data_IF_381812396886
#
_entry.id   IF_381812396886
#
_cell.length_a   1.000
_cell.length_b   1.000
_cell.length_c   1.000
_cell.angle_alpha   90.00
_cell.angle_beta   90.00
_cell.angle_gamma   90.00
#
_symmetry.space_group_name_H-M   'P 1'
#
loop_
_entity.id
_entity.type
_entity.pdbx_description
1 polymer ?
#
# COMPACT_ATOMS: atom_id res chain seq x y z
N UNK A 1 -13.90 2.29 -13.37
CA UNK A 1 -12.76 3.05 -11.90
C UNK A 1 -11.62 2.76 -12.46
N UNK A 2 -10.85 3.34 -11.62
CA UNK A 2 -9.01 3.19 -11.30
C UNK A 2 -9.04 1.99 -10.23
N UNK A 3 -7.95 1.21 -10.66
CA UNK A 3 -7.00 0.19 -9.67
C UNK A 3 -6.25 1.39 -8.91
N UNK A 4 -6.44 1.50 -7.40
CA UNK A 4 -6.34 2.20 -6.24
C UNK A 4 -5.45 1.16 -5.38
N UNK A 5 -4.39 2.23 -5.13
CA UNK A 5 -2.98 1.33 -4.14
C UNK A 5 -3.70 1.20 -2.76
N UNK A 6 -3.06 0.79 -1.98
CA UNK A 6 -3.40 0.64 -0.19
C UNK A 6 -2.78 1.47 0.52
N UNK A 7 -1.31 1.89 -0.28
CA UNK A 7 -0.27 2.76 0.16
C UNK A 7 -0.77 4.14 -0.42
N UNK A 8 -0.45 5.35 0.40
CA UNK A 8 -0.44 6.51 -0.39
C UNK A 8 0.18 7.16 0.83
N UNK A 9 0.65 9.05 -0.03
CA UNK A 9 1.16 9.97 0.72
C UNK A 9 0.51 11.10 -0.16
N UNK A 10 0.23 12.38 1.10
CA UNK A 10 0.21 13.68 0.72
C UNK A 10 0.83 14.64 1.39
N UNK A 11 0.94 15.83 1.21
CA UNK A 11 1.14 16.34 2.13
C UNK A 11 0.60 18.08 1.35
N UNK A 12 0.32 18.90 2.53
CA UNK A 12 -0.85 20.17 2.49
C UNK A 12 0.15 21.22 3.07
N UNK A 13 0.86 22.56 2.62
CA UNK A 13 1.23 23.48 3.17
C UNK A 13 0.61 25.00 2.81
N UNK A 14 0.42 25.68 4.28
CA UNK A 14 -0.85 26.79 4.21
C UNK A 14 -0.07 27.91 5.00
N UNK A 15 -0.48 29.02 5.55
CA UNK A 15 0.03 30.04 6.07
C UNK A 15 -1.22 30.71 6.70
N UNK A 16 -1.69 31.20 8.10
CA UNK A 16 -2.71 32.19 8.49
C UNK A 16 -1.60 33.30 9.41
N UNK A 17 -1.89 34.00 9.34
CA UNK A 17 -1.63 35.06 10.51
C UNK A 17 -0.25 34.68 11.48
N UNK A 18 1.15 34.60 10.24
CA UNK A 18 2.24 34.39 10.81
C UNK A 18 2.48 33.24 11.17
N UNK A 19 1.50 32.46 11.30
CA UNK A 19 1.63 30.49 11.61
C UNK A 19 1.74 29.85 9.82
N UNK A 20 2.69 28.98 10.09
CA UNK A 20 2.64 27.85 9.27
C UNK A 20 2.10 26.57 9.04
N UNK A 21 1.11 25.78 8.66
CA UNK A 21 0.53 24.56 8.86
C UNK A 21 1.02 23.91 7.76
N UNK A 22 1.86 22.73 8.58
CA UNK A 22 2.15 21.75 7.54
C UNK A 22 1.48 20.25 7.83
N UNK A 23 0.69 19.72 7.03
CA UNK A 23 0.11 18.74 7.17
C UNK A 23 0.35 17.65 6.03
N UNK A 24 0.33 16.34 6.72
CA UNK A 24 0.78 15.12 5.91
C UNK A 24 -0.26 13.95 6.27
N UNK A 25 -0.86 13.63 5.30
CA UNK A 25 -1.60 12.06 5.07
C UNK A 25 -0.42 11.21 4.59
N UNK A 26 -0.59 9.91 5.46
CA UNK A 26 -0.25 9.25 4.61
C UNK A 26 -1.09 7.56 5.54
N UNK A 27 -0.95 6.25 4.28
CA UNK A 27 -1.31 5.60 4.35
C UNK A 27 -0.66 4.16 4.72
N UNK A 28 -1.42 2.87 4.84
CA UNK A 28 -0.51 1.74 5.06
C UNK A 28 -1.65 0.45 4.72
N UNK A 29 -1.36 0.01 4.22
CA UNK A 29 -2.00 -1.57 4.00
C UNK A 29 -2.83 -1.85 5.68
N UNK A 30 -4.71 -1.85 5.45
CA UNK A 30 -5.03 -2.34 6.38
C UNK A 30 -6.68 -2.94 6.33
N UNK A 31 -7.38 -4.06 6.72
CA UNK A 31 -8.52 -4.29 6.21
C UNK A 31 -9.63 -3.13 6.32
N UNK A 32 -9.58 -2.52 7.65
CA UNK A 32 -10.79 -1.36 8.11
C UNK A 32 -9.98 -0.09 7.70
N UNK A 33 -10.96 1.22 7.43
CA UNK A 33 -10.58 2.34 7.41
C UNK A 33 -9.97 2.73 8.97
N UNK A 34 -9.11 3.07 9.53
CA UNK A 34 -8.21 3.55 10.77
C UNK A 34 -7.80 4.84 10.79
N UNK A 35 -8.31 5.81 10.75
CA UNK A 35 -7.49 6.89 11.10
C UNK A 35 -7.40 8.13 12.19
N UNK A 36 -5.62 7.80 12.06
CA UNK A 36 -4.88 8.40 13.49
C UNK A 36 -4.53 9.55 13.08
N UNK A 37 -5.12 10.67 14.16
CA UNK A 37 -4.25 12.26 14.41
C UNK A 37 -3.44 12.52 14.90
N UNK A 38 -2.42 13.17 14.41
CA UNK A 38 -1.46 13.73 15.52
C UNK A 38 -1.42 15.17 15.55
N UNK A 39 -2.67 15.59 15.78
CA UNK A 39 -2.77 17.05 15.57
C UNK A 39 -2.12 18.10 17.35
N UNK A 40 -1.83 19.12 17.13
CA UNK A 40 -2.15 19.67 18.41
C UNK A 40 -3.65 20.46 19.21
N UNK A 41 -3.77 20.18 20.17
CA UNK A 41 -4.33 19.93 20.89
C UNK A 41 -5.72 21.36 21.03
N UNK A 42 -5.03 22.62 20.32
CA UNK A 42 -5.85 23.30 20.03
C UNK A 42 -7.13 23.02 18.62
N UNK A 43 -6.44 21.77 17.93
CA UNK A 43 -7.29 21.40 16.81
C UNK A 43 -7.65 20.49 17.01
N UNK A 44 -7.77 19.54 18.08
CA UNK A 44 -8.73 18.37 18.14
C UNK A 44 -10.25 18.62 18.78
N UNK A 45 -10.80 19.78 18.83
CA UNK A 45 -11.66 20.18 18.07
C UNK A 45 -12.66 20.08 16.69
N UNK A 46 -11.59 19.65 15.81
CA UNK A 46 -12.06 19.27 14.40
C UNK A 46 -11.72 17.73 14.09
N UNK A 47 -11.53 17.09 15.05
CA UNK A 47 -10.97 15.48 14.74
C UNK A 47 -12.18 15.11 13.83
N UNK A 48 -13.44 15.43 14.29
CA UNK A 48 -14.69 15.06 13.56
C UNK A 48 -15.27 15.07 12.52
N UNK A 49 -14.84 16.60 11.89
CA UNK A 49 -15.04 16.91 10.36
C UNK A 49 -13.41 16.24 9.82
N UNK A 50 -12.75 16.34 10.12
CA UNK A 50 -11.56 16.06 9.60
C UNK A 50 -11.70 14.26 9.33
N UNK A 51 -12.69 13.24 10.19
CA UNK A 51 -12.42 12.33 9.91
C UNK A 51 -13.80 12.21 8.83
N UNK A 52 -14.66 13.19 8.69
CA UNK A 52 -15.58 12.90 7.73
C UNK A 52 -14.99 13.21 6.41
N UNK A 53 -14.41 14.67 6.29
CA UNK A 53 -13.33 14.35 4.87
C UNK A 53 -12.49 13.42 4.28
N UNK A 54 -12.26 12.65 5.50
CA UNK A 54 -11.09 11.47 4.74
C UNK A 54 -11.81 10.35 4.66
N UNK A 55 -13.12 10.36 5.26
CA UNK A 55 -13.70 8.70 5.39
C UNK A 55 -14.68 8.93 4.14
N UNK A 56 -15.48 10.57 3.41
CA UNK A 56 -15.98 10.49 2.19
C UNK A 56 -15.13 10.33 1.03
N UNK A 57 -13.81 10.10 0.97
CA UNK A 57 -13.11 9.96 0.15
C UNK A 57 -12.39 8.53 -0.11
N UNK A 58 -11.94 8.23 1.19
CA UNK A 58 -11.13 6.51 1.22
C UNK A 58 -12.42 5.49 2.26
N UNK A 59 -12.23 4.64 1.98
CA UNK A 59 -12.95 3.69 2.53
C UNK A 59 -12.63 2.41 3.20
N UNK A 60 -10.96 2.55 3.32
CA UNK A 60 -10.30 1.61 3.46
C UNK A 60 -8.64 1.89 4.08
N UNK A 61 -7.57 1.48 4.72
CA UNK A 61 -6.50 1.50 5.34
C UNK A 61 -6.26 2.42 6.60
N UNK A 62 -5.32 1.75 6.66
CA UNK A 62 -4.99 2.73 7.99
C UNK A 62 -4.27 4.10 7.65
N UNK A 63 -4.92 5.34 7.91
CA UNK A 63 -4.27 6.60 7.28
C UNK A 63 -4.00 7.00 8.78
N UNK A 64 -2.88 7.80 9.02
CA UNK A 64 -1.88 8.79 9.92
C UNK A 64 -2.28 10.18 9.18
N UNK A 65 -3.17 11.10 9.96
CA UNK A 65 -2.79 12.45 9.64
C UNK A 65 -2.39 13.39 10.33
N UNK A 66 -1.22 14.16 9.97
CA UNK A 66 -0.19 14.67 10.98
C UNK A 66 -0.18 16.00 10.79
N UNK A 67 -0.86 16.70 11.61
CA UNK A 67 -0.86 18.59 11.33
C UNK A 67 0.35 19.42 12.22
N UNK A 68 1.01 20.06 12.30
CA UNK A 68 1.90 20.56 13.00
C UNK A 68 2.00 22.39 12.38
N UNK A 69 1.87 22.83 13.21
CA UNK A 69 2.10 24.74 13.60
C UNK A 69 3.15 25.18 13.81
N UNK A 70 3.71 25.57 12.74
CA UNK A 70 4.99 26.44 12.91
C UNK A 70 5.02 27.89 13.48
N UNK A 71 5.89 29.00 13.75
CA UNK A 71 5.64 30.16 13.55
C UNK A 71 6.87 30.16 12.03
N UNK A 72 6.24 31.76 11.40
CA UNK A 72 6.90 32.16 10.58
C UNK A 72 8.14 32.99 11.12
N UNK A 73 9.25 32.38 11.02
CA UNK A 73 10.18 33.22 11.34
C UNK A 73 10.89 34.72 9.58
N UNK A 74 9.48 35.38 9.95
CA UNK A 74 9.84 36.58 9.50
C UNK A 74 10.88 37.31 9.80
N UNK A 75 12.12 37.61 9.63
CA UNK A 75 12.96 38.30 10.84
C UNK A 75 13.05 39.80 10.87
N UNK A 76 11.63 40.20 11.17
CA UNK A 76 11.16 41.40 11.77
C UNK A 76 10.02 41.64 12.86
N UNK A 77 10.37 40.03 13.69
CA UNK A 77 8.73 39.78 14.40
C UNK A 77 9.65 40.44 15.35
N UNK A 78 8.98 41.61 15.49
CA UNK A 78 8.62 42.38 16.91
C UNK A 78 8.01 41.47 17.94
N UNK A 79 8.97 40.82 19.05
CA UNK A 79 8.46 40.73 20.34
C UNK A 79 7.41 40.87 20.33
N UNK A 80 6.50 40.16 20.31
CA UNK A 80 4.51 40.96 20.87
C UNK A 80 5.18 40.04 22.62
N UNK A 81 5.26 41.62 23.53
CA UNK A 81 5.05 41.55 24.85
C UNK A 81 4.02 41.77 25.62
N UNK A 82 3.66 41.26 26.35
CA UNK A 82 2.44 41.20 27.23
C UNK A 82 2.65 42.23 28.34
N UNK A 83 2.87 43.27 28.08
CA UNK A 83 3.47 44.76 29.07
C UNK A 83 2.33 44.82 30.58
N UNK A 84 1.25 43.77 30.39
CA UNK A 84 0.47 44.20 31.74
C UNK A 84 1.04 42.98 32.12
N UNK A 85 1.39 41.87 32.41
CA UNK A 85 2.05 40.86 32.90
C UNK A 85 3.54 41.52 33.32
N UNK A 86 3.90 41.95 32.59
CA UNK A 86 5.36 42.46 32.60
C UNK A 86 5.63 43.37 33.86
N UNK A 87 4.74 44.25 33.75
CA UNK A 87 4.28 45.74 34.86
C UNK A 87 3.95 44.83 36.26
N UNK A 88 3.25 43.50 36.12
CA UNK A 88 2.79 42.76 37.27
C UNK A 88 3.70 42.41 37.97
N UNK A 89 4.79 41.61 37.05
CA UNK A 89 5.70 40.66 37.30
C UNK A 89 6.84 41.91 38.27
N UNK A 90 7.28 43.08 37.79
CA UNK A 90 7.80 43.86 38.19
C UNK A 90 7.34 44.79 39.16
N UNK A 91 6.36 44.58 39.36
CA UNK A 91 5.63 45.36 40.77
C UNK A 91 5.78 43.74 41.76
N UNK A 92 5.46 42.88 41.69
CA UNK A 92 5.47 41.85 42.50
C UNK A 92 6.94 41.74 42.82
N UNK A 93 7.86 41.92 42.28
CA UNK A 93 9.56 41.59 42.49
C UNK A 93 10.09 42.83 43.64
N UNK A 94 9.42 44.03 43.25
CA UNK A 94 9.84 44.80 44.01
C UNK A 94 8.70 45.32 45.60
N UNK A 95 7.56 44.68 45.52
CA UNK A 95 7.00 44.52 46.90
C UNK A 95 7.57 43.17 47.94
N UNK A 96 8.17 42.02 47.27
CA UNK A 96 8.77 41.32 47.59
C UNK A 96 10.14 41.63 47.70
N UNK A 97 10.94 42.20 47.34
CA UNK A 97 12.16 42.95 47.78
C UNK A 97 12.07 43.98 49.28
N UNK A 98 10.88 44.52 48.96
CA UNK A 98 10.53 45.35 50.35
C UNK A 98 10.57 44.73 51.79
N UNK A 99 10.06 43.23 51.56
CA UNK A 99 9.63 42.30 52.47
C UNK A 99 10.51 41.55 52.88
N UNK A 100 11.53 40.76 51.87
CA UNK A 100 12.48 39.90 51.88
C UNK A 100 13.51 40.29 51.53
N UNK A 101 14.75 40.86 52.12
CA UNK A 101 15.89 41.34 51.50
C UNK A 101 16.81 40.92 50.71
N UNK A 102 16.76 39.83 50.94
CA UNK A 102 17.67 38.48 50.14
C UNK A 102 17.03 38.10 48.79
N UNK A 103 16.33 38.81 48.34
CA UNK A 103 15.41 38.57 46.63
C UNK A 103 16.60 38.85 46.12
N UNK A 104 16.56 38.74 44.63
CA UNK A 104 17.19 39.14 44.02
C UNK A 104 16.42 40.14 43.01
N UNK A 105 17.41 40.79 41.99
CA UNK A 105 16.23 41.63 41.03
C UNK A 105 15.77 40.84 39.70
N UNK A 106 14.24 40.36 39.94
CA UNK A 106 14.17 40.08 38.43
C UNK A 106 15.25 40.58 37.00
N UNK A 107 15.80 39.76 36.15
CA UNK A 107 16.69 40.03 35.16
C UNK A 107 15.00 39.95 33.68
N UNK A 108 16.04 41.24 32.94
CA UNK A 108 15.08 41.19 31.39
C UNK A 108 14.90 39.72 30.72
N UNK A 109 16.09 38.45 30.84
CA UNK A 109 15.91 36.90 30.31
C UNK A 109 14.70 36.34 31.55
N UNK A 110 14.66 36.26 32.73
CA UNK A 110 13.67 35.49 33.59
C UNK A 110 12.21 36.46 33.31
N UNK A 111 12.08 37.70 33.26
CA UNK A 111 10.98 37.91 32.50
C UNK A 111 10.49 37.23 31.35
N UNK A 112 11.18 37.23 30.13
CA UNK A 112 11.25 36.25 29.18
C UNK A 112 10.38 34.92 28.98
N UNK A 113 11.31 34.37 30.17
CA UNK A 113 11.03 33.11 30.16
C UNK A 113 9.92 32.75 30.86
N UNK A 114 8.96 33.96 31.48
CA UNK A 114 8.01 33.37 31.74
C UNK A 114 6.88 33.20 30.89
N UNK A 115 5.86 32.07 31.60
CA UNK A 115 5.04 31.75 30.58
C UNK A 115 4.19 32.92 30.67
N UNK A 116 3.73 32.87 29.19
CA UNK A 116 2.60 34.03 28.53
C UNK A 116 3.10 35.82 28.51
N UNK A 117 4.40 35.67 28.91
CA UNK A 117 5.19 37.08 28.48
C UNK A 117 5.77 37.30 26.85
N UNK A 118 5.94 36.72 26.55
CA UNK A 118 6.25 36.33 24.96
C UNK A 118 4.72 36.18 24.64
N UNK A 119 4.21 36.84 24.00
CA UNK A 119 2.25 36.41 23.16
C UNK A 119 2.66 36.28 22.10
N UNK A 120 2.64 34.95 21.35
CA UNK A 120 2.13 34.89 19.61
C UNK A 120 1.09 35.79 19.09
N UNK A 121 0.69 36.36 18.22
CA UNK A 121 -0.34 36.87 17.48
C UNK A 121 -1.49 35.84 18.06
N UNK A 122 -2.58 36.40 18.37
CA UNK A 122 -3.67 35.82 18.38
C UNK A 122 -4.05 35.47 17.07
N UNK A 123 -4.15 33.84 17.14
CA UNK A 123 -4.81 33.79 15.70
C UNK A 123 -5.89 33.46 15.29
N UNK A 124 -7.37 33.98 14.95
CA UNK A 124 -8.57 33.80 14.79
C UNK A 124 -8.89 32.50 15.01
N UNK A 125 -9.16 31.81 15.71
CA UNK A 125 -9.59 30.50 15.93
C UNK A 125 -10.39 29.67 15.18
N UNK A 126 -11.47 30.43 14.15
CA UNK A 126 -12.14 30.21 13.31
C UNK A 126 -11.47 30.03 11.58
N UNK A 127 -10.86 31.03 11.81
CA UNK A 127 -9.69 31.20 10.50
C UNK A 127 -9.07 30.55 10.30
N UNK A 128 -8.23 29.84 11.53
CA UNK A 128 -7.26 28.57 11.45
C UNK A 128 -8.00 27.42 11.31
N UNK A 129 -9.09 27.09 11.86
CA UNK A 129 -9.98 25.89 11.68
C UNK A 129 -10.64 25.79 10.19
N UNK A 130 -10.92 27.18 9.93
CA UNK A 130 -11.22 26.94 8.03
C UNK A 130 -9.68 26.55 7.20
N UNK A 131 -9.17 26.84 7.16
CA UNK A 131 -7.98 26.98 6.85
C UNK A 131 -7.17 25.51 7.06
N UNK A 132 -7.42 25.17 8.14
CA UNK A 132 -7.28 23.64 8.32
C UNK A 132 -7.73 22.79 7.48
N UNK A 133 -9.08 22.64 7.63
CA UNK A 133 -10.35 21.84 7.06
C UNK A 133 -10.16 22.28 5.24
N UNK A 134 -9.82 22.93 5.00
CA UNK A 134 -9.43 23.70 3.16
C UNK A 134 -7.92 22.92 2.83
N UNK A 135 -6.80 22.84 3.49
CA UNK A 135 -5.96 22.18 3.51
C UNK A 135 -5.94 20.63 3.45
N UNK A 136 -6.84 20.12 4.63
CA UNK A 136 -7.32 18.72 4.65
C UNK A 136 -8.12 17.88 3.57
N UNK A 137 -8.59 19.04 2.79
CA UNK A 137 -9.54 18.52 1.79
C UNK A 137 -8.88 18.32 0.86
N UNK A 138 -7.93 19.73 0.28
CA UNK A 138 -6.84 19.20 -0.75
C UNK A 138 -5.87 18.07 -0.92
N UNK A 139 -5.10 18.27 0.90
CA UNK A 139 -4.57 16.59 0.63
C UNK A 139 -5.21 16.16 0.53
N UNK A 140 -6.38 15.28 0.93
CA UNK A 140 -7.25 14.40 0.85
C UNK A 140 -7.41 13.87 -1.02
N UNK A 141 -7.83 15.05 -1.66
CA UNK A 141 -7.47 14.68 -3.03
C UNK A 141 -6.09 14.33 -3.69
N UNK A 142 -5.44 15.27 -3.38
CA UNK A 142 -3.98 14.87 -3.79
C UNK A 142 -3.35 13.47 -3.92
N UNK A 143 -4.12 13.15 -1.92
CA UNK A 143 -3.43 11.42 -1.68
C UNK A 143 -4.37 10.87 -2.77
N UNK A 144 -5.49 10.88 -2.94
CA UNK A 144 -6.41 9.94 -3.42
C UNK A 144 -5.65 9.92 -5.52
N UNK A 145 -5.21 11.17 -5.39
CA UNK A 145 -4.87 11.27 -7.04
C UNK A 145 -3.29 10.27 -7.15
N UNK A 146 -2.61 10.27 -5.87
CA UNK A 146 -1.53 9.59 -5.58
C UNK A 146 -1.22 7.98 -5.82
N UNK A 147 -2.34 7.74 -4.88
CA UNK A 147 -3.20 6.17 -4.97
C UNK A 147 -3.67 5.23 -6.16
N UNK A 148 -4.34 6.35 -7.21
CA UNK A 148 -4.65 5.80 -8.49
C UNK A 148 -3.35 5.81 -9.49
N UNK A 149 -2.44 6.87 -9.24
CA UNK A 149 -1.28 6.76 -10.01
C UNK A 149 -0.30 5.54 -10.02
N UNK A 150 0.06 5.14 -8.52
CA UNK A 150 0.15 3.96 -8.05
C UNK A 150 -0.49 2.67 -8.18
N UNK A 151 -1.86 2.90 -8.33
CA UNK A 151 -2.60 1.65 -8.55
C UNK A 151 -2.24 1.32 -9.92
N UNK A 152 -2.64 2.55 -11.00
CA UNK A 152 -2.12 2.47 -12.48
C UNK A 152 -0.91 1.42 -12.64
N UNK A 153 0.26 1.95 -11.93
CA UNK A 153 1.58 0.76 -11.79
C UNK A 153 1.43 -0.05 -11.51
N UNK A 154 0.43 -0.90 -10.76
CA UNK A 154 0.39 -1.92 -9.86
C UNK A 154 -0.15 -2.56 -11.20
N UNK A 155 -0.96 -2.19 -11.90
CA UNK A 155 -2.13 -2.93 -12.63
C UNK A 155 -1.09 -2.76 -13.94
N UNK A 156 0.02 -1.98 -14.31
CA UNK A 156 0.45 -2.40 -15.55
C UNK A 156 1.56 -3.69 -15.38
N UNK A 157 1.70 -3.58 -14.07
CA UNK A 157 2.81 -4.54 -13.76
C UNK A 157 2.06 -6.38 -13.55
N UNK A 158 0.96 -6.69 -13.24
CA UNK A 158 0.39 -7.12 -13.32
C UNK A 158 0.10 -7.87 -14.40
N UNK A 159 -0.39 -6.77 -15.59
CA UNK A 159 -1.09 -7.21 -16.90
C UNK A 159 0.62 -7.31 -17.52
N UNK A 160 1.85 -6.97 -17.66
CA UNK A 160 3.51 -7.57 -18.21
C UNK A 160 3.41 -9.14 -17.72
N UNK A 161 3.01 -9.42 -16.52
CA UNK A 161 3.62 -10.92 -15.92
C UNK A 161 2.13 -11.97 -16.47
N UNK A 162 0.92 -11.51 -16.61
CA UNK A 162 0.38 -12.08 -17.20
C UNK A 162 0.63 -12.86 -18.80
N UNK A 163 0.99 -11.51 -19.63
CA UNK A 163 1.47 -11.89 -20.77
C UNK A 163 2.49 -12.56 -21.26
N UNK A 164 3.53 -12.55 -19.93
CA UNK A 164 4.74 -13.51 -19.92
C UNK A 164 4.36 -15.09 -19.38
N UNK A 165 3.24 -14.90 -18.62
CA UNK A 165 2.65 -16.21 -18.48
C UNK A 165 2.09 -16.94 -19.61
N UNK A 166 1.25 -16.02 -20.68
CA UNK A 166 0.38 -16.46 -21.84
C UNK A 166 1.64 -17.16 -23.32
N UNK A 167 2.55 -16.42 -22.96
CA UNK A 167 3.79 -16.44 -23.52
C UNK A 167 4.31 -18.28 -23.37
N UNK A 168 4.53 -18.04 -22.30
CA UNK A 168 5.37 -19.18 -21.92
C UNK A 168 4.14 -20.60 -22.01
N UNK A 169 3.08 -20.37 -21.47
CA UNK A 169 2.21 -21.56 -21.41
C UNK A 169 1.92 -21.99 -23.39
N UNK A 170 1.52 -20.93 -23.76
CA UNK A 170 2.00 -20.81 -25.37
C UNK A 170 3.22 -21.64 -25.60
N UNK A 171 4.04 -21.48 -25.55
CA UNK A 171 5.55 -22.04 -26.37
C UNK A 171 5.36 -23.54 -26.05
N UNK A 172 5.07 -23.95 -24.07
CA UNK A 172 5.07 -25.64 -23.70
C UNK A 172 3.70 -26.05 -24.44
N UNK A 173 3.01 -25.17 -24.28
CA UNK A 173 1.36 -26.33 -25.52
C UNK A 173 1.99 -26.77 -26.86
N UNK A 174 2.55 -25.77 -27.62
CA UNK A 174 3.38 -26.13 -28.84
C UNK A 174 4.06 -27.64 -28.65
N UNK A 175 5.23 -27.29 -27.79
CA UNK A 175 5.99 -28.39 -28.07
C UNK A 175 6.24 -29.78 -26.80
N UNK A 176 4.99 -29.58 -25.63
CA UNK A 176 4.14 -30.52 -25.10
C UNK A 176 3.97 -31.87 -26.37
N UNK A 177 3.27 -31.90 -27.34
CA UNK A 177 3.47 -33.37 -28.02
C UNK A 177 4.54 -33.63 -28.86
N UNK A 178 5.81 -33.52 -28.89
CA UNK A 178 6.80 -33.78 -29.13
C UNK A 178 7.24 -34.00 -27.92
N UNK A 179 7.52 -33.53 -26.56
CA UNK A 179 7.99 -34.07 -25.60
C UNK A 179 7.27 -35.26 -25.12
N UNK A 180 6.36 -35.33 -25.22
CA UNK A 180 5.10 -36.80 -24.72
C UNK A 180 5.67 -37.78 -25.58
N UNK A 181 5.38 -37.61 -27.29
CA UNK A 181 6.07 -38.91 -27.91
C UNK A 181 7.83 -39.41 -27.60
N UNK A 182 8.51 -38.31 -27.36
CA UNK A 182 9.75 -38.76 -26.91
C UNK A 182 9.98 -39.38 -25.40
N UNK A 183 8.82 -39.13 -24.59
CA UNK A 183 8.94 -39.42 -23.69
C UNK A 183 8.18 -41.20 -23.56
N UNK A 184 7.28 -41.49 -23.93
CA UNK A 184 6.78 -42.17 -24.29
C UNK A 184 7.76 -43.30 -25.05
N UNK A 185 8.79 -42.38 -25.92
CA UNK A 185 9.55 -43.72 -26.55
C UNK A 185 10.84 -44.28 -25.87
N UNK A 186 11.31 -43.46 -24.90
CA UNK A 186 12.09 -43.90 -23.69
C UNK A 186 11.34 -45.03 -22.88
N UNK A 187 10.23 -44.70 -22.73
CA UNK A 187 9.61 -45.75 -22.02
C UNK A 187 9.06 -46.67 -22.39
N UNK A 188 8.96 -47.17 -23.18
CA UNK A 188 8.82 -47.96 -23.77
C UNK A 188 10.46 -48.84 -24.10
N UNK A 189 11.20 -47.88 -24.78
CA UNK A 189 12.43 -48.88 -24.65
C UNK A 189 13.58 -49.52 -22.90
N UNK A 190 13.18 -48.46 -22.26
CA UNK A 190 13.27 -49.14 -20.76
C UNK A 190 12.29 -50.45 -20.35
N UNK A 191 11.03 -50.10 -20.51
CA UNK A 191 10.27 -51.30 -20.39
C UNK A 191 10.47 -52.74 -21.38
N UNK A 192 11.19 -52.50 -22.12
CA UNK A 192 11.14 -54.10 -23.42
C UNK A 192 12.81 -54.27 -23.33
N UNK A 193 13.72 -53.49 -22.72
CA UNK A 193 15.14 -53.38 -22.03
C UNK A 193 15.06 -54.65 -20.60
N UNK A 194 14.03 -54.23 -19.44
CA UNK A 194 14.18 -54.41 -18.66
C UNK A 194 12.87 -56.01 -18.81
N UNK A 195 12.32 -56.33 -19.51
CA UNK A 195 11.14 -57.67 -19.30
C UNK A 195 11.44 -58.26 -20.50
N UNK A 196 12.32 -59.35 -20.85
CA UNK A 196 12.03 -60.07 -21.78
C UNK A 196 11.02 -60.99 -22.62
N UNK A 197 10.15 -61.22 -21.60
CA UNK A 197 8.49 -61.21 -21.95
C UNK A 197 7.86 -60.84 -21.33
N UNK A 198 6.84 -59.35 -21.96
CA UNK A 198 5.62 -58.38 -21.29
C UNK A 198 4.92 -59.14 -22.37
N UNK A 199 3.47 -59.29 -21.38
CA UNK A 199 2.24 -59.42 -22.16
C UNK A 199 1.84 -58.04 -23.09
N UNK A 200 1.69 -58.18 -24.36
CA UNK A 200 1.37 -56.93 -24.56
C UNK A 200 0.26 -56.01 -24.33
N UNK A 201 -0.94 -56.88 -23.74
CA UNK A 201 -2.02 -56.45 -23.09
C UNK A 201 -2.01 -55.54 -21.93
N UNK A 202 -0.99 -56.03 -21.42
CA UNK A 202 -0.37 -55.44 -20.40
C UNK A 202 0.59 -54.03 -20.24
N UNK A 203 1.30 -54.05 -21.52
CA UNK A 203 1.96 -52.99 -21.53
C UNK A 203 0.94 -51.66 -22.07
N UNK A 204 0.05 -52.30 -22.76
CA UNK A 204 -0.92 -51.25 -23.06
C UNK A 204 -1.59 -50.75 -21.80
N UNK A 205 -2.00 -51.56 -21.03
CA UNK A 205 -2.69 -50.58 -20.05
C UNK A 205 -2.06 -49.62 -18.70
N UNK A 206 -0.48 -50.53 -18.79
CA UNK A 206 0.47 -49.09 -18.00
C UNK A 206 0.67 -48.33 -18.95
N UNK A 207 0.62 -48.08 -20.43
CA UNK A 207 0.88 -47.08 -21.07
C UNK A 207 -0.63 -46.29 -20.95
N UNK A 208 -1.46 -46.67 -20.68
CA UNK A 208 -2.83 -46.25 -20.80
C UNK A 208 -2.97 -45.11 -19.26
N UNK A 209 -2.47 -46.05 -18.49
CA UNK A 209 -2.64 -45.19 -17.34
C UNK A 209 -1.42 -43.75 -17.22
N UNK A 210 -0.40 -44.55 -18.27
CA UNK A 210 0.61 -43.33 -18.06
C UNK A 210 -0.01 -41.96 -18.47
N UNK A 211 -0.29 -42.34 -19.87
CA UNK A 211 -0.93 -41.05 -20.89
C UNK A 211 -2.29 -40.39 -19.55
N UNK A 212 -2.74 -41.08 -18.79
CA UNK A 212 -3.73 -40.03 -18.19
C UNK A 212 -3.08 -39.37 -17.00
N UNK A 213 -2.13 -39.83 -16.33
CA UNK A 213 -1.08 -39.36 -16.01
C UNK A 213 -0.13 -38.24 -16.31
N UNK A 214 0.22 -38.17 -17.25
CA UNK A 214 0.59 -37.12 -18.27
C UNK A 214 -0.43 -36.00 -19.07
N UNK A 215 -1.77 -36.43 -19.26
CA UNK A 215 -2.63 -35.21 -19.50
C UNK A 215 -2.58 -33.85 -18.66
N UNK A 216 -2.06 -33.45 -19.43
CA UNK A 216 -2.11 -31.60 -18.79
C UNK A 216 -3.05 -30.55 -19.38
N UNK A 217 -3.68 -31.37 -20.63
CA UNK A 217 -4.64 -30.47 -20.96
C UNK A 217 -5.77 -29.90 -20.33
N UNK A 218 -6.61 -30.05 -19.22
CA UNK A 218 -6.96 -29.16 -18.27
C UNK A 218 -6.45 -27.92 -17.43
N UNK A 219 -5.04 -28.80 -17.05
CA UNK A 219 -4.41 -27.51 -16.30
C UNK A 219 -3.67 -26.12 -17.11
N UNK A 220 -3.64 -26.54 -18.57
CA UNK A 220 -3.68 -25.83 -19.63
C UNK A 220 -4.84 -24.66 -19.46
N UNK A 221 -6.22 -25.69 -20.11
CA UNK A 221 -7.23 -24.37 -19.72
C UNK A 221 -7.73 -23.82 -18.71
N UNK A 222 -7.39 -24.50 -17.08
CA UNK A 222 -7.57 -23.50 -16.21
C UNK A 222 -6.51 -22.14 -16.53
N UNK A 223 -5.16 -22.82 -16.81
CA UNK A 223 -4.64 -21.42 -16.26
C UNK A 223 -4.71 -20.35 -17.48
N UNK A 224 -5.19 -20.55 -18.50
CA UNK A 224 -5.68 -19.16 -19.73
C UNK A 224 -6.99 -18.98 -18.84
N UNK A 225 -7.45 -20.17 -18.48
CA UNK A 225 -9.15 -19.27 -17.92
C UNK A 225 -8.82 -18.50 -16.79
N UNK A 226 -8.12 -18.37 -15.84
CA UNK A 226 -7.81 -17.71 -14.66
C UNK A 226 -6.86 -16.02 -15.13
N UNK A 227 -6.31 -16.72 -15.79
CA UNK A 227 -5.03 -15.40 -16.50
C UNK A 227 -6.26 -14.40 -17.23
N UNK A 228 -7.13 -15.16 -18.13
CA UNK A 228 -8.32 -14.30 -18.66
C UNK A 228 -8.95 -13.23 -17.96
N UNK A 229 -9.85 -14.15 -16.36
CA UNK A 229 -10.20 -13.36 -15.53
C UNK A 229 -9.36 -12.28 -14.57
N UNK A 230 -8.31 -12.66 -14.33
CA UNK A 230 -7.22 -11.38 -14.11
C UNK A 230 -7.23 -10.22 -14.30
N UNK A 231 -6.84 -10.51 -15.71
CA UNK A 231 -6.99 -9.40 -16.76
C UNK A 231 -8.03 -9.10 -16.55
N UNK A 232 -9.19 -9.41 -16.84
CA UNK A 232 -10.76 -8.75 -16.95
C UNK A 232 -10.89 -7.66 -15.55
N UNK A 233 -10.40 -8.65 -14.41
CA UNK A 233 -10.99 -7.77 -13.26
C UNK A 233 -9.72 -7.00 -12.94
N UNK A 234 -8.98 -7.05 -13.23
CA UNK A 234 -7.77 -5.57 -13.44
C UNK A 234 -7.82 -4.69 -14.70
N UNK A 235 -8.71 -4.73 -15.58
CA UNK A 235 -9.44 -3.98 -16.65
C UNK A 235 -10.52 -3.43 -16.14
N UNK A 236 -11.76 -4.30 -15.74
CA UNK A 236 -13.00 -4.26 -15.71
C UNK A 236 -13.36 -3.93 -14.52
N UNK A 237 -12.82 -3.69 -13.26
CA UNK A 237 -13.46 -4.01 -12.27
C UNK A 237 -14.73 -2.94 -11.32
N UNK A 238 -15.52 -3.26 -10.65
CA UNK A 238 -16.41 -2.60 -9.89
C UNK A 238 -15.92 -3.33 -8.36
N UNK A 239 -15.39 -1.83 -7.69
CA UNK A 239 -15.66 -1.77 -6.42
C UNK A 239 -13.91 -2.79 -6.01
N UNK A 240 -14.04 -3.38 -4.68
CA UNK A 240 -12.98 -3.84 -3.91
C UNK A 240 -12.41 -4.89 -4.75
N UNK A 241 -11.17 -5.23 -5.21
CA UNK A 241 -10.94 -6.40 -6.23
C UNK A 241 -9.82 -7.44 -5.46
N UNK A 242 -8.64 -6.90 -4.44
CA UNK A 242 -7.75 -7.23 -4.07
C UNK A 242 -8.16 -8.83 -3.38
N UNK A 243 -9.02 -9.44 -2.74
CA UNK A 243 -9.18 -10.75 -2.02
C UNK A 243 -10.00 -11.47 -3.66
N UNK A 244 -10.36 -10.93 -4.48
CA UNK A 244 -10.56 -11.83 -5.51
C UNK A 244 -9.58 -12.37 -6.74
N UNK A 245 -8.40 -11.31 -6.84
CA UNK A 245 -7.37 -11.34 -7.23
C UNK A 245 -6.35 -12.49 -6.47
N UNK A 246 -6.42 -12.07 -5.32
CA UNK A 246 -5.86 -13.18 -4.46
C UNK A 246 -5.69 -14.67 -3.99
N UNK A 247 -7.86 -14.71 -4.20
CA UNK A 247 -7.92 -16.02 -4.80
C UNK A 247 -7.76 -16.66 -6.14
N UNK A 248 -7.49 -15.76 -7.16
CA UNK A 248 -7.09 -16.12 -8.59
C UNK A 248 -5.34 -16.64 -8.22
N UNK A 249 -4.93 -15.64 -7.54
CA UNK A 249 -3.01 -16.28 -7.36
C UNK A 249 -3.09 -17.57 -6.83
N UNK A 250 -4.10 -17.93 -6.31
CA UNK A 250 -4.00 -19.14 -5.18
C UNK A 250 -4.32 -20.26 -6.63
N UNK A 251 -5.61 -19.98 -7.16
CA UNK A 251 -6.09 -21.23 -8.06
C UNK A 251 -4.43 -21.29 -9.34
N UNK A 252 -4.12 -20.28 -9.76
CA UNK A 252 -2.91 -20.15 -10.40
C UNK A 252 -1.84 -20.99 -10.21
N UNK A 253 -1.43 -21.35 -8.44
CA UNK A 253 0.00 -21.31 -7.85
C UNK A 253 -0.95 -22.89 -8.02
N UNK A 254 -2.07 -23.17 -7.95
CA UNK A 254 -2.36 -24.58 -7.64
C UNK A 254 -2.19 -25.35 -9.18
N UNK A 255 -2.80 -24.37 -10.20
CA UNK A 255 -2.62 -25.54 -11.49
C UNK A 255 -1.14 -25.08 -11.85
N UNK A 256 -0.44 -24.57 -11.76
CA UNK A 256 1.24 -24.38 -12.18
C UNK A 256 1.62 -25.61 -11.01
N UNK A 257 1.51 -25.96 -10.40
CA UNK A 257 2.12 -26.93 -9.18
C UNK A 257 1.56 -28.36 -9.69
N UNK A 258 0.19 -28.33 -10.18
CA UNK A 258 -0.07 -29.74 -10.82
C UNK A 258 0.78 -30.43 -12.07
N UNK A 259 0.58 -28.83 -13.14
CA UNK A 259 1.68 -28.84 -14.29
C UNK A 259 2.68 -29.37 -14.04
N UNK A 260 3.42 -29.03 -13.16
CA UNK A 260 5.12 -29.57 -12.18
C UNK A 260 5.37 -31.36 -11.49
N UNK A 261 3.91 -31.41 -11.03
CA UNK A 261 3.76 -33.06 -10.40
C UNK A 261 3.46 -33.99 -11.66
N UNK A 262 2.89 -33.34 -12.59
CA UNK A 262 2.95 -33.77 -14.11
C UNK A 262 3.66 -33.69 -15.14
N UNK A 263 4.90 -33.30 -14.54
CA UNK A 263 6.24 -32.68 -15.55
C UNK A 263 6.55 -34.30 -15.95
N UNK A 264 6.48 -34.53 -17.85
CA UNK A 264 6.96 -35.53 -18.22
C UNK A 264 8.84 -35.46 -18.79
N UNK A 265 8.93 -34.02 -18.71
CA UNK A 265 10.11 -33.69 -19.18
C UNK A 265 10.89 -32.09 -17.97
N UNK A 266 12.05 -32.23 -18.36
CA UNK A 266 12.70 -31.21 -17.65
C UNK A 266 11.92 -29.40 -17.88
N UNK A 267 11.76 -29.67 -19.30
CA UNK A 267 11.04 -28.16 -19.64
C UNK A 267 10.00 -27.78 -18.98
N UNK A 268 8.89 -28.90 -18.99
CA UNK A 268 7.40 -28.95 -18.09
C UNK A 268 7.96 -28.11 -16.63
N UNK A 269 9.08 -28.76 -16.14
CA UNK A 269 9.10 -28.26 -14.64
C UNK A 269 9.75 -27.42 -14.73
N UNK A 270 10.73 -26.76 -15.87
CA UNK A 270 10.95 -24.85 -15.58
C UNK A 270 9.69 -24.21 -16.33
N UNK A 271 8.94 -24.41 -16.23
CA UNK A 271 7.90 -23.95 -16.96
C UNK A 271 6.78 -23.57 -15.92
N UNK A 272 6.79 -24.62 -15.18
CA UNK A 272 6.31 -24.56 -13.83
C UNK A 272 6.68 -23.53 -12.59
N UNK A 273 8.01 -23.64 -12.59
CA UNK A 273 9.30 -23.07 -11.95
C UNK A 273 8.71 -21.53 -12.20
N UNK A 274 9.16 -21.11 -13.65
CA UNK A 274 8.52 -19.89 -13.98
C UNK A 274 7.09 -19.41 -13.46
N UNK A 275 6.29 -19.70 -13.82
CA UNK A 275 4.98 -19.33 -13.79
C UNK A 275 4.67 -19.30 -12.20
N UNK A 276 5.39 -20.00 -10.86
CA UNK A 276 5.09 -19.68 -9.94
C UNK A 276 5.46 -18.62 -9.31
N UNK A 277 7.07 -18.20 -10.24
CA UNK A 277 7.88 -16.93 -10.02
C UNK A 277 6.90 -15.44 -10.24
N UNK A 278 6.33 -16.05 -11.28
CA UNK A 278 5.56 -14.51 -11.79
C UNK A 278 4.02 -14.57 -11.07
N UNK A 279 3.62 -15.55 -10.65
CA UNK A 279 2.35 -15.35 -9.97
C UNK A 279 2.86 -14.87 -8.73
N UNK A 280 3.96 -15.38 -7.75
CA UNK A 280 4.29 -14.66 -6.82
C UNK A 280 4.84 -13.41 -6.81
N UNK A 281 5.39 -12.74 -7.85
CA UNK A 281 5.37 -11.39 -8.36
C UNK A 281 3.87 -10.67 -8.19
N UNK A 282 3.35 -11.11 -9.01
CA UNK A 282 1.53 -10.29 -9.11
C UNK A 282 0.67 -10.43 -7.96
N UNK A 283 1.36 -11.68 -7.00
CA UNK A 283 0.74 -11.88 -5.29
C UNK A 283 1.17 -11.10 -4.61
N UNK A 284 2.36 -10.21 -4.77
CA UNK A 284 2.95 -9.37 -3.67
C UNK A 284 2.20 -7.82 -3.84
N UNK A 285 1.99 -7.63 -5.40
CA UNK A 285 1.25 -6.53 -6.04
C UNK A 285 -0.11 -6.78 -5.34
N UNK A 286 -0.66 -7.89 -5.51
CA UNK A 286 -2.25 -7.43 -5.20
C UNK A 286 -2.81 -7.30 -3.88
N UNK A 287 -1.05 -7.42 -3.30
CA UNK A 287 -1.36 -7.19 -1.78
C UNK A 287 -1.96 -5.65 -1.37
N UNK A 288 -1.27 -5.20 -2.17
CA UNK A 288 -1.27 -3.63 -2.13
C UNK A 288 -2.27 -3.12 -2.75
N UNK A 289 -3.52 -3.88 -3.73
CA UNK A 289 -4.42 -2.98 -3.99
C UNK A 289 -6.06 -3.30 -3.39
N UNK A 290 -6.72 -2.04 -3.11
CA UNK A 290 -7.85 -1.87 -3.04
C UNK A 290 -9.12 -2.49 -3.88
#
# INVERSE_FOLDING_TARGET
>A
MTVRSMTGFANAQGEIAGKRIELELRAVNHRFLDVQFKIPDDLRVLEGAMREIISGKVSRGKIECRIQLGNIANGADSLHINQNLVNELAELNSKWRKKHGDLGKLGVADILKFPNVIVSADVDSDALQETVLRLLSQAVDEFVASREREGEKLQAHILERLDLMQAIIGALEELFPQLLQEHLARSRRRLQEAVASIDEDRLKQEFALYMQKADVDEEFNRLHTHITEVRRIVTQHDGTIGKRLDFLMQELNREANTLGSKAIAHECTQVSVELKVLIEQMREQVQNIE
#
